data_IF_212579246043
#
_entry.id   IF_212579246043
#
_cell.length_a   1.000
_cell.length_b   1.000
_cell.length_c   1.000
_cell.angle_alpha   90.00
_cell.angle_beta   90.00
_cell.angle_gamma   90.00
#
_symmetry.space_group_name_H-M   'P 1'
#
loop_
_entity.id
_entity.type
_entity.pdbx_description
1 polymer ?
#
# COMPACT_ATOMS: atom_id res chain seq x y z
N UNK A 1 52.62 34.43 -20.56
CA UNK A 1 50.67 34.64 -21.31
C UNK A 1 50.13 33.23 -20.38
N UNK A 2 49.64 34.24 -19.55
CA UNK A 2 48.33 33.83 -18.73
C UNK A 2 47.29 33.01 -19.93
N UNK A 3 46.96 31.58 -19.55
CA UNK A 3 46.07 30.73 -19.74
C UNK A 3 44.47 31.41 -18.77
N UNK A 4 43.63 31.76 -19.53
CA UNK A 4 42.28 32.14 -19.14
C UNK A 4 41.37 30.58 -20.35
N UNK A 5 41.59 29.79 -19.75
CA UNK A 5 40.39 28.74 -19.69
C UNK A 5 39.22 29.27 -19.10
N UNK A 6 38.50 30.28 -19.28
CA UNK A 6 37.16 31.07 -18.88
C UNK A 6 36.12 29.38 -19.58
N UNK A 7 36.01 28.43 -18.45
CA UNK A 7 34.92 27.80 -19.07
C UNK A 7 34.27 27.50 -17.83
N UNK A 8 33.59 29.00 -17.36
CA UNK A 8 32.30 29.20 -16.61
C UNK A 8 31.44 29.22 -17.35
N UNK A 9 30.68 28.08 -17.39
CA UNK A 9 29.41 28.21 -17.66
C UNK A 9 28.74 28.12 -16.40
N UNK A 10 27.84 29.31 -15.87
CA UNK A 10 27.15 29.32 -15.08
C UNK A 10 25.57 28.86 -15.39
N UNK A 11 25.42 27.60 -14.63
CA UNK A 11 23.70 27.36 -14.59
C UNK A 11 23.99 26.90 -13.13
N UNK A 12 23.13 27.56 -12.46
CA UNK A 12 23.15 27.62 -10.98
C UNK A 12 21.90 25.85 -11.34
N UNK A 13 23.04 25.31 -10.44
CA UNK A 13 22.18 23.38 -10.49
C UNK A 13 21.84 23.60 -8.65
N UNK A 14 20.18 22.97 -9.14
CA UNK A 14 20.30 22.14 -8.06
C UNK A 14 20.16 20.76 -7.77
N UNK A 15 20.54 20.28 -6.72
CA UNK A 15 20.99 18.89 -6.76
C UNK A 15 20.08 18.33 -4.90
N UNK A 16 19.67 17.33 -4.67
CA UNK A 16 19.02 16.27 -3.76
C UNK A 16 20.29 15.75 -2.74
N UNK A 17 20.94 15.97 -1.65
CA UNK A 17 21.49 15.32 -0.60
C UNK A 17 20.51 13.97 -0.50
N UNK A 18 20.51 13.04 -0.94
CA UNK A 18 20.09 11.90 -0.78
C UNK A 18 21.04 10.57 0.35
N UNK A 19 20.22 10.62 1.40
CA UNK A 19 20.97 9.45 2.19
C UNK A 19 20.60 7.71 1.47
N UNK A 20 21.80 6.68 1.34
CA UNK A 20 21.33 4.92 0.65
C UNK A 20 21.74 4.50 2.08
N UNK A 21 21.12 3.77 2.56
CA UNK A 21 21.34 3.03 3.55
C UNK A 21 21.59 1.67 3.16
N UNK A 22 22.56 0.65 3.95
CA UNK A 22 22.03 -0.71 2.91
C UNK A 22 21.82 -1.92 3.92
N UNK A 23 21.17 -2.87 3.65
CA UNK A 23 20.58 -4.03 4.49
C UNK A 23 21.52 -4.42 5.67
N UNK A 24 22.93 -3.77 5.47
CA UNK A 24 24.10 -4.13 6.70
C UNK A 24 23.90 -2.72 7.80
N UNK A 25 23.13 -1.62 7.39
CA UNK A 25 23.13 -0.28 8.06
C UNK A 25 24.37 0.19 7.88
N UNK A 26 25.20 0.36 6.73
CA UNK A 26 26.18 1.19 5.97
C UNK A 26 25.41 2.67 5.46
N UNK A 27 25.85 3.70 5.81
CA UNK A 27 25.10 4.78 5.33
C UNK A 27 26.19 5.33 4.38
N UNK A 28 25.46 5.95 3.48
CA UNK A 28 26.18 6.63 2.21
C UNK A 28 25.37 7.79 1.59
N UNK A 29 25.89 8.83 1.25
CA UNK A 29 25.24 10.43 0.83
C UNK A 29 25.65 10.61 -0.67
N UNK A 30 24.90 10.35 -1.36
CA UNK A 30 24.71 10.76 -2.96
C UNK A 30 24.17 12.36 -2.97
N UNK A 31 25.01 12.93 -4.00
CA UNK A 31 24.16 14.55 -4.58
C UNK A 31 23.17 13.94 -6.18
N UNK A 32 21.75 13.83 -6.07
CA UNK A 32 21.22 13.83 -7.14
C UNK A 32 20.87 14.84 -7.87
N UNK A 33 20.97 15.18 -9.16
CA UNK A 33 20.46 16.43 -9.73
C UNK A 33 18.72 16.48 -9.96
N UNK A 34 18.58 17.80 -9.75
CA UNK A 34 17.48 18.37 -9.22
C UNK A 34 16.15 18.34 -10.91
N UNK A 35 16.17 17.23 -11.68
CA UNK A 35 15.46 17.43 -12.77
C UNK A 35 14.39 16.03 -12.18
N UNK A 36 13.37 16.70 -11.05
CA UNK A 36 12.31 15.61 -11.12
C UNK A 36 10.86 16.09 -10.88
N UNK A 37 10.21 15.51 -10.69
CA UNK A 37 8.38 15.81 -11.14
C UNK A 37 8.04 15.71 -9.53
N UNK A 38 8.74 15.00 -9.13
CA UNK A 38 8.62 15.15 -7.17
C UNK A 38 9.12 13.92 -6.93
N UNK A 39 8.69 13.20 -5.58
CA UNK A 39 8.87 12.47 -4.68
C UNK A 39 7.76 11.49 -4.20
N UNK A 40 7.93 10.46 -4.62
CA UNK A 40 6.49 9.52 -3.77
C UNK A 40 7.38 8.55 -2.68
N UNK A 41 6.41 8.02 -1.96
CA UNK A 41 7.31 6.89 -0.85
C UNK A 41 5.81 5.66 -1.16
N UNK A 42 4.93 5.69 -2.51
CA UNK A 42 4.54 4.43 -2.74
C UNK A 42 5.55 3.55 -3.41
N UNK A 43 5.66 2.02 -2.98
CA UNK A 43 6.35 0.97 -3.96
C UNK A 43 5.36 0.09 -4.22
N UNK A 44 5.60 -0.45 -5.22
CA UNK A 44 5.44 -1.96 -6.07
C UNK A 44 6.12 -2.55 -5.60
N UNK A 45 7.06 -3.47 -5.33
CA UNK A 45 8.23 -4.55 -5.13
C UNK A 45 7.79 -5.59 -6.23
N UNK A 46 7.91 -5.88 -7.12
CA UNK A 46 8.18 -7.03 -8.66
C UNK A 46 9.25 -7.25 -8.70
N UNK A 47 9.34 -8.93 -8.64
CA UNK A 47 10.63 -9.68 -9.07
C UNK A 47 10.45 -9.62 -10.94
N UNK A 48 11.14 -8.96 -11.46
CA UNK A 48 11.20 -8.67 -12.73
C UNK A 48 12.49 -9.20 -13.20
N UNK A 49 12.89 -10.24 -13.87
CA UNK A 49 13.65 -10.71 -14.39
C UNK A 49 15.06 -9.47 -15.08
N UNK A 50 14.71 -7.85 -14.69
CA UNK A 50 14.95 -7.27 -15.31
C UNK A 50 16.07 -6.16 -15.06
N UNK A 51 16.40 -4.90 -15.36
CA UNK A 51 17.13 -3.51 -15.07
C UNK A 51 16.66 -2.75 -13.92
N UNK A 52 15.59 -2.95 -13.56
CA UNK A 52 14.77 -2.54 -12.37
C UNK A 52 14.08 -3.36 -11.27
N UNK A 53 14.17 -2.30 -9.89
CA UNK A 53 13.97 -2.62 -8.68
C UNK A 53 12.37 -3.44 -8.29
N UNK A 54 11.60 -2.36 -9.19
CA UNK A 54 10.03 -2.29 -9.04
C UNK A 54 9.45 -1.08 -9.70
N UNK A 55 8.33 -1.11 -9.24
CA UNK A 55 7.39 0.44 -9.79
C UNK A 55 7.32 1.11 -8.28
N UNK A 56 7.35 2.57 -8.81
CA UNK A 56 7.13 3.40 -7.63
C UNK A 56 5.88 4.45 -8.81
N UNK A 57 5.06 4.55 -7.46
CA UNK A 57 3.75 5.23 -8.30
C UNK A 57 3.93 6.79 -8.11
N UNK A 58 2.98 7.22 -9.08
CA UNK A 58 3.44 8.74 -8.46
C UNK A 58 2.37 9.42 -9.99
N UNK A 59 1.00 10.41 -9.46
CA UNK A 59 0.23 10.88 -10.39
C UNK A 59 -0.74 9.65 -11.35
N UNK A 60 -1.08 8.52 -10.76
CA UNK A 60 -1.45 7.44 -11.41
C UNK A 60 -0.84 6.73 -12.58
N UNK A 61 0.85 7.07 -12.64
CA UNK A 61 1.55 6.30 -13.28
C UNK A 61 2.59 5.59 -12.45
N UNK A 62 3.44 4.88 -12.87
CA UNK A 62 4.41 3.45 -12.27
C UNK A 62 5.36 3.84 -12.87
N UNK A 63 5.95 4.37 -12.31
CA UNK A 63 8.10 4.90 -12.77
C UNK A 63 8.85 3.47 -12.17
N UNK A 64 9.60 2.72 -13.56
CA UNK A 64 10.71 1.72 -13.39
C UNK A 64 11.72 2.32 -11.86
N UNK A 65 11.61 1.64 -10.76
CA UNK A 65 12.46 2.39 -9.77
C UNK A 65 13.89 1.40 -10.22
N UNK A 66 15.22 2.47 -9.92
CA UNK A 66 16.68 2.09 -9.75
C UNK A 66 16.88 2.76 -8.71
N UNK A 67 18.07 2.52 -8.14
CA UNK A 67 19.49 2.79 -7.76
C UNK A 67 20.68 2.70 -7.98
N UNK A 68 21.57 3.26 -7.11
CA UNK A 68 23.06 2.96 -7.62
C UNK A 68 23.63 1.54 -8.10
N UNK A 69 23.94 1.36 -9.00
CA UNK A 69 24.45 -0.26 -9.16
C UNK A 69 25.56 -0.72 -8.51
N UNK A 70 25.43 -1.08 -7.20
CA UNK A 70 26.50 -1.65 -6.49
C UNK A 70 25.88 -3.07 -6.08
N UNK A 71 26.84 -4.32 -5.60
CA UNK A 71 26.74 -5.27 -5.10
C UNK A 71 26.46 -5.07 -3.57
N UNK A 72 24.79 -4.49 -3.47
CA UNK A 72 24.48 -4.46 -2.26
C UNK A 72 23.04 -3.86 -2.25
N UNK A 73 22.26 -4.90 -1.03
CA UNK A 73 20.76 -4.70 -1.09
C UNK A 73 20.89 -3.24 -0.23
N UNK A 74 19.69 -2.35 -0.66
CA UNK A 74 19.28 -0.75 0.09
C UNK A 74 18.29 -0.98 0.52
N UNK A 75 17.87 -0.55 1.72
CA UNK A 75 16.43 -0.03 1.97
C UNK A 75 15.90 1.25 1.45
N UNK A 76 14.90 1.11 0.56
CA UNK A 76 14.45 2.23 -0.21
C UNK A 76 12.94 2.70 0.01
N UNK A 77 12.95 4.01 0.61
CA UNK A 77 11.90 4.78 1.40
C UNK A 77 11.26 5.20 0.19
N UNK A 78 12.33 6.23 -0.19
CA UNK A 78 11.80 7.74 -1.06
C UNK A 78 12.27 7.44 -2.37
N UNK A 79 11.66 7.64 -3.59
CA UNK A 79 11.58 7.80 -5.19
C UNK A 79 11.52 8.92 -5.70
N UNK A 80 12.32 9.40 -6.36
CA UNK A 80 12.83 10.80 -6.64
C UNK A 80 12.47 10.48 -8.13
N UNK A 81 11.11 11.01 -8.78
CA UNK A 81 10.38 10.78 -10.02
C UNK A 81 10.68 11.61 -10.74
N UNK A 82 11.71 10.81 -11.68
CA UNK A 82 12.13 11.47 -13.29
C UNK A 82 10.72 11.38 -14.34
N UNK A 83 11.85 12.03 -15.62
CA UNK A 83 10.82 11.76 -16.83
C UNK A 83 10.10 10.58 -16.50
N UNK A 84 11.54 9.20 -16.80
CA UNK A 84 11.39 8.15 -17.60
C UNK A 84 11.16 6.92 -16.35
N UNK A 85 11.88 7.33 -14.99
CA UNK A 85 12.16 6.27 -13.76
C UNK A 85 12.26 6.83 -12.61
N UNK A 86 11.86 6.33 -11.97
CA UNK A 86 12.08 6.45 -10.47
C UNK A 86 13.42 6.46 -9.93
N UNK A 87 14.42 7.37 -8.94
CA UNK A 87 15.20 6.62 -8.32
C UNK A 87 14.95 6.94 -7.37
N UNK A 88 15.41 5.50 -6.62
CA UNK A 88 15.41 5.03 -4.70
C UNK A 88 16.73 5.14 -3.96
N UNK A 89 16.33 5.99 -3.16
CA UNK A 89 16.81 6.27 -1.88
C UNK A 89 16.59 5.87 -0.43
N UNK A 90 17.51 6.21 0.64
CA UNK A 90 16.49 5.53 1.88
C UNK A 90 15.76 7.43 2.56
N UNK A 91 16.34 7.93 2.39
CA UNK A 91 15.99 9.35 2.74
C UNK A 91 16.30 10.57 1.97
N UNK A 92 15.55 11.77 1.84
CA UNK A 92 16.11 12.80 0.91
C UNK A 92 16.17 14.02 2.13
N UNK A 93 17.47 14.48 2.23
CA UNK A 93 18.09 14.87 3.40
C UNK A 93 17.89 16.77 3.37
N UNK A 94 18.34 17.06 2.15
CA UNK A 94 18.46 18.51 1.76
C UNK A 94 18.12 18.83 0.24
N UNK A 95 17.62 19.57 0.13
CA UNK A 95 18.05 20.32 -1.57
C UNK A 95 19.01 21.60 -1.03
N UNK A 96 19.75 21.60 -2.05
CA UNK A 96 21.27 22.83 -2.02
C UNK A 96 21.33 23.06 -3.86
N UNK A 97 21.67 24.22 -3.83
CA UNK A 97 21.65 24.87 -5.16
C UNK A 97 23.84 24.84 -4.96
N UNK A 98 24.14 24.87 -6.21
CA UNK A 98 25.73 24.87 -6.38
C UNK A 98 26.28 25.19 -7.34
N UNK A 99 27.10 26.27 -7.23
CA UNK A 99 27.41 26.76 -8.67
C UNK A 99 28.47 26.10 -9.33
N UNK A 100 29.24 25.55 -8.88
CA UNK A 100 30.39 24.56 -9.74
C UNK A 100 30.41 23.13 -8.58
N UNK A 101 31.14 22.20 -9.29
CA UNK A 101 31.22 21.26 -8.90
C UNK A 101 32.80 20.39 -9.60
N UNK A 102 33.22 19.42 -8.43
CA UNK A 102 34.54 18.85 -8.73
C UNK A 102 34.29 17.76 -10.03
N UNK A 103 34.41 17.69 -11.44
CA UNK A 103 34.32 16.63 -12.49
C UNK A 103 35.69 15.45 -11.87
N UNK A 104 35.36 14.38 -12.46
CA UNK A 104 36.08 12.92 -12.81
C UNK A 104 36.66 13.53 -13.90
N UNK A 105 37.53 12.89 -14.38
CA UNK A 105 38.39 13.15 -15.32
C UNK A 105 38.42 11.30 -16.06
N UNK A 106 39.27 11.35 -17.34
CA UNK A 106 39.30 10.38 -17.70
C UNK A 106 40.25 9.19 -17.08
N UNK A 107 41.30 9.99 -16.12
CA UNK A 107 42.29 9.56 -15.69
C UNK A 107 42.06 8.80 -14.08
N UNK A 108 41.04 9.62 -14.05
CA UNK A 108 40.99 9.19 -12.28
C UNK A 108 39.64 8.05 -12.70
N UNK A 109 39.30 7.75 -14.28
CA UNK A 109 38.54 6.11 -14.17
C UNK A 109 39.53 5.25 -14.57
N UNK A 110 40.29 5.48 -15.15
CA UNK A 110 41.22 4.57 -15.20
C UNK A 110 41.92 4.11 -13.93
N UNK A 111 41.94 4.55 -13.02
CA UNK A 111 42.71 4.40 -11.41
C UNK A 111 41.67 3.88 -10.77
N UNK A 112 40.44 4.02 -11.31
CA UNK A 112 39.28 4.10 -9.87
C UNK A 112 38.19 3.82 -10.88
N UNK A 113 38.39 2.28 -11.67
CA UNK A 113 36.89 2.18 -12.39
C UNK A 113 35.37 2.48 -12.27
N UNK A 114 34.86 2.27 -10.67
CA UNK A 114 34.37 2.45 -9.82
C UNK A 114 33.34 3.39 -10.17
N UNK A 115 34.71 4.68 -9.79
CA UNK A 115 33.99 6.15 -10.14
C UNK A 115 32.78 6.30 -11.40
N UNK A 116 33.15 5.90 -12.56
CA UNK A 116 32.45 5.65 -13.20
C UNK A 116 30.75 5.80 -13.22
N UNK A 117 30.47 5.29 -12.35
CA UNK A 117 28.72 5.48 -11.89
C UNK A 117 28.80 7.26 -11.30
N UNK A 118 29.76 7.93 -10.96
CA UNK A 118 29.85 9.39 -10.37
C UNK A 118 29.85 10.65 -11.82
N UNK A 119 29.56 11.33 -11.69
CA UNK A 119 30.13 12.58 -12.71
C UNK A 119 31.00 13.68 -12.10
N UNK A 120 31.41 13.24 -10.67
CA UNK A 120 32.18 14.41 -9.80
C UNK A 120 31.76 14.15 -8.66
N UNK A 121 32.36 15.35 -7.74
CA UNK A 121 31.97 15.56 -6.02
C UNK A 121 31.73 17.47 -5.90
N UNK A 122 31.20 17.27 -4.58
CA UNK A 122 31.05 18.13 -3.75
C UNK A 122 31.34 18.28 -2.46
N UNK A 123 31.74 19.73 -1.65
CA UNK A 123 32.09 19.44 -0.36
C UNK A 123 30.72 19.84 0.25
N UNK A 124 30.12 19.41 1.31
CA UNK A 124 29.05 19.95 1.81
C UNK A 124 29.43 19.56 3.22
N UNK A 125 29.12 20.94 4.20
CA UNK A 125 29.56 20.48 5.88
C UNK A 125 30.52 19.37 6.11
N UNK A 126 31.64 19.65 5.63
CA UNK A 126 32.84 19.42 6.04
C UNK A 126 32.81 17.62 4.75
N UNK A 127 32.21 17.27 4.11
CA UNK A 127 32.12 16.13 4.01
C UNK A 127 31.84 16.40 2.34
N UNK A 128 32.66 15.08 1.80
CA UNK A 128 32.77 15.02 0.40
C UNK A 128 31.46 14.05 -0.10
N UNK A 129 30.69 14.80 -0.86
CA UNK A 129 29.21 13.92 -1.65
C UNK A 129 29.63 13.52 -2.69
N UNK A 130 29.59 12.14 -3.21
CA UNK A 130 29.35 12.46 -4.71
C UNK A 130 27.97 12.64 -5.81
N UNK A 131 28.21 13.16 -6.75
CA UNK A 131 27.07 13.51 -8.02
C UNK A 131 26.90 12.32 -8.66
N UNK A 132 25.90 11.59 -8.43
CA UNK A 132 25.28 10.66 -9.11
C UNK A 132 25.80 10.83 -10.97
N UNK A 133 26.04 9.64 -11.96
CA UNK A 133 25.56 9.67 -13.11
C UNK A 133 24.43 9.56 -13.42
N UNK A 134 23.60 10.36 -13.53
CA UNK A 134 21.86 10.24 -13.97
C UNK A 134 21.86 9.41 -15.76
N UNK A 135 23.23 9.72 -16.65
CA UNK A 135 23.22 9.37 -17.70
C UNK A 135 23.26 8.12 -18.09
N UNK A 136 24.46 7.11 -16.71
CA UNK A 136 24.42 5.52 -17.07
C UNK A 136 22.99 5.01 -16.78
N UNK A 137 22.12 5.64 -16.02
CA UNK A 137 20.54 5.17 -15.80
C UNK A 137 19.75 4.97 -17.00
N UNK A 138 19.99 6.22 -17.96
CA UNK A 138 19.55 6.48 -19.37
C UNK A 138 19.36 5.13 -20.31
N UNK A 139 20.82 4.87 -20.19
CA UNK A 139 21.72 3.99 -21.44
C UNK A 139 20.68 2.49 -20.59
N UNK A 140 20.87 2.47 -19.49
CA UNK A 140 20.14 1.04 -19.00
C UNK A 140 18.37 0.47 -18.83
N UNK A 141 17.82 2.22 -18.76
CA UNK A 141 16.43 1.85 -19.05
C UNK A 141 15.55 1.34 -20.82
N UNK A 142 14.55 0.71 -20.39
CA UNK A 142 14.26 0.67 -21.82
C UNK A 142 13.26 1.61 -22.38
N UNK A 143 12.89 2.30 -23.52
CA UNK A 143 12.53 3.58 -23.79
C UNK A 143 11.26 3.81 -23.47
N UNK A 144 10.09 2.86 -22.68
CA UNK A 144 8.87 3.28 -22.60
C UNK A 144 8.60 2.04 -21.57
N UNK A 145 8.40 2.46 -20.54
CA UNK A 145 8.10 1.21 -19.41
C UNK A 145 6.88 3.09 -18.47
N UNK A 146 6.92 3.63 -18.64
CA UNK A 146 6.05 4.40 -17.65
C UNK A 146 4.31 4.13 -18.31
N UNK A 147 4.04 3.13 -16.81
CA UNK A 147 2.47 2.24 -17.03
C UNK A 147 1.84 3.50 -16.54
N UNK A 148 0.60 4.35 -17.25
CA UNK A 148 -0.60 4.84 -16.95
C UNK A 148 -1.29 3.49 -16.17
N UNK A 149 -1.45 3.83 -14.74
CA UNK A 149 -2.08 2.91 -13.84
C UNK A 149 -2.77 3.22 -14.80
N UNK A 150 -3.48 2.02 -15.32
CA UNK A 150 -5.13 1.53 -15.54
C UNK A 150 -5.89 1.39 -14.13
N UNK A 151 -6.30 2.83 -13.75
CA UNK A 151 -7.55 2.72 -12.94
C UNK A 151 -8.08 1.06 -12.86
N UNK A 152 -7.82 0.32 -12.18
CA UNK A 152 -8.70 -0.96 -12.41
C UNK A 152 -9.73 -0.17 -11.63
N UNK A 153 -10.54 -0.08 -12.47
CA UNK A 153 -12.00 -0.07 -11.76
C UNK A 153 -11.62 -1.56 -11.06
N UNK A 154 -11.40 -1.18 -9.65
CA UNK A 154 -11.24 -2.43 -8.75
C UNK A 154 -12.94 -3.12 -9.34
N UNK A 155 -12.36 -4.56 -9.77
CA UNK A 155 -13.14 -5.37 -9.50
C UNK A 155 -12.90 -5.42 -8.12
N UNK A 156 -13.93 -5.03 -7.76
CA UNK A 156 -14.68 -5.09 -6.16
C UNK A 156 -14.81 -6.57 -6.17
N UNK A 157 -13.68 -7.41 -6.19
CA UNK A 157 -13.81 -9.00 -5.14
C UNK A 157 -15.08 -8.11 -4.56
N UNK A 158 -16.65 -8.18 -5.56
CA UNK A 158 -17.69 -8.64 -3.85
C UNK A 158 -17.01 -8.85 -3.12
N UNK A 159 -16.80 -8.24 -2.23
CA UNK A 159 -16.63 -8.80 -0.79
C UNK A 159 -17.50 -9.30 -0.61
N UNK A 160 -17.46 -11.02 -1.09
CA UNK A 160 -18.27 -12.20 -0.42
C UNK A 160 -19.55 -12.23 0.57
N UNK A 161 -20.57 -11.31 0.72
CA UNK A 161 -20.95 -10.52 2.05
C UNK A 161 -21.43 -11.62 2.32
N UNK A 162 -20.77 -12.33 3.72
CA UNK A 162 -20.86 -12.93 4.68
C UNK A 162 -22.27 -13.00 5.42
N UNK A 163 -22.76 -14.08 4.85
CA UNK A 163 -24.01 -13.77 5.92
C UNK A 163 -24.25 -15.64 6.41
N UNK A 164 -24.87 -15.35 7.53
CA UNK A 164 -24.83 -16.36 8.55
C UNK A 164 -26.26 -17.14 8.16
N UNK A 165 -26.40 -18.42 7.81
CA UNK A 165 -27.54 -19.60 8.32
C UNK A 165 -27.78 -19.85 9.29
N UNK A 166 -29.05 -19.39 9.84
CA UNK A 166 -29.60 -19.88 11.16
C UNK A 166 -30.64 -20.65 10.75
N UNK A 167 -30.36 -22.18 11.44
CA UNK A 167 -31.51 -23.18 11.87
C UNK A 167 -31.52 -23.05 10.29
N UNK A 168 -31.06 -23.27 9.17
CA UNK A 168 -31.33 -23.24 8.04
C UNK A 168 -33.01 -22.87 7.27
N UNK A 169 -33.65 -21.95 8.30
CA UNK A 169 -35.15 -21.21 7.78
C UNK A 169 -34.77 -19.39 7.59
N UNK A 170 -33.24 -19.10 7.80
CA UNK A 170 -33.11 -17.46 8.00
C UNK A 170 -31.49 -17.12 7.70
N UNK A 171 -31.50 -16.24 7.17
CA UNK A 171 -30.12 -15.57 6.92
C UNK A 171 -30.08 -14.09 7.15
N UNK A 172 -28.59 -14.03 8.10
CA UNK A 172 -28.61 -12.41 8.03
C UNK A 172 -27.07 -12.08 7.53
N UNK A 173 -26.89 -10.77 7.35
CA UNK A 173 -25.35 -10.49 7.45
C UNK A 173 -24.86 -9.97 8.31
N UNK A 174 -23.21 -10.87 8.21
CA UNK A 174 -22.13 -10.49 9.07
C UNK A 174 -22.43 -9.41 10.05
N UNK A 175 -22.33 -8.14 9.29
CA UNK A 175 -21.87 -6.69 9.73
C UNK A 175 -23.08 -6.86 10.42
N UNK A 176 -24.45 -7.00 10.60
CA UNK A 176 -25.32 -6.69 10.96
C UNK A 176 -25.51 -7.87 12.39
N UNK A 177 -24.84 -9.04 12.56
CA UNK A 177 -24.24 -9.25 13.85
C UNK A 177 -23.53 -8.35 15.07
N UNK A 178 -24.35 -8.17 16.31
CA UNK A 178 -23.10 -7.92 17.04
C UNK A 178 -22.16 -8.36 17.88
N UNK A 179 -22.71 -10.11 18.04
CA UNK A 179 -22.09 -10.72 19.12
C UNK A 179 -22.75 -12.50 18.79
N UNK A 180 -22.42 -13.43 18.79
CA UNK A 180 -23.09 -14.89 19.45
C UNK A 180 -22.86 -15.05 20.95
N UNK A 181 -24.03 -15.25 21.99
CA UNK A 181 -23.55 -15.46 23.44
C UNK A 181 -24.32 -16.98 23.77
N UNK A 182 -23.98 -17.54 24.44
CA UNK A 182 -24.73 -18.85 25.07
C UNK A 182 -25.67 -18.23 25.86
N UNK A 183 -26.95 -19.04 25.95
CA UNK A 183 -28.17 -18.74 26.65
C UNK A 183 -27.84 -19.07 28.00
N UNK A 184 -26.61 -18.93 28.59
CA UNK A 184 -26.39 -19.65 29.99
C UNK A 184 -27.17 -17.97 31.04
N UNK A 185 -26.75 -16.61 30.06
CA UNK A 185 -27.28 -15.49 30.82
C UNK A 185 -28.94 -15.37 30.47
N UNK A 186 -29.32 -15.92 29.62
CA UNK A 186 -30.35 -15.76 29.24
C UNK A 186 -31.54 -15.98 30.46
N UNK A 187 -32.49 -14.36 30.67
CA UNK A 187 -34.00 -14.46 31.68
C UNK A 187 -34.85 -15.10 30.88
N UNK A 188 -35.97 -15.43 30.84
CA UNK A 188 -36.57 -16.51 30.57
C UNK A 188 -37.91 -15.44 31.58
N UNK A 189 -39.02 -14.46 30.38
CA UNK A 189 -39.82 -13.47 30.85
C UNK A 189 -40.69 -13.31 29.32
N UNK A 190 -41.47 -13.93 29.27
CA UNK A 190 -42.18 -13.66 28.03
C UNK A 190 -43.35 -13.02 28.15
N UNK A 191 -42.96 -12.18 27.17
CA UNK A 191 -43.60 -10.78 26.90
C UNK A 191 -43.87 -10.61 25.43
N UNK A 192 -45.07 -9.95 24.60
CA UNK A 192 -45.14 -9.82 23.25
C UNK A 192 -44.84 -11.34 22.30
N UNK A 193 -44.37 -10.99 21.22
CA UNK A 193 -43.43 -12.22 20.78
C UNK A 193 -41.83 -12.22 20.92
N UNK A 194 -41.50 -12.39 21.99
CA UNK A 194 -40.29 -11.87 22.84
C UNK A 194 -40.69 -13.41 24.01
N UNK A 195 -39.30 -14.34 23.74
CA UNK A 195 -39.54 -15.63 25.25
C UNK A 195 -38.47 -14.84 26.10
N UNK A 196 -38.17 -13.92 26.03
CA UNK A 196 -37.25 -13.17 27.15
C UNK A 196 -36.17 -12.56 26.91
N UNK A 197 -35.20 -12.02 27.74
CA UNK A 197 -34.48 -10.92 27.27
C UNK A 197 -32.72 -11.80 27.92
N UNK A 198 -31.48 -10.53 27.47
CA UNK A 198 -30.50 -11.47 27.34
C UNK A 198 -29.51 -9.63 28.13
N UNK A 199 -29.23 -9.11 28.83
CA UNK A 199 -28.24 -8.25 28.74
C UNK A 199 -26.77 -8.56 28.39
N UNK A 200 -26.41 -7.51 27.48
CA UNK A 200 -25.05 -7.26 26.89
C UNK A 200 -24.24 -5.77 26.60
N UNK A 201 -23.10 -5.62 27.22
CA UNK A 201 -22.55 -4.28 27.48
C UNK A 201 -23.92 -2.74 28.11
N UNK A 202 -24.32 -3.75 29.37
CA UNK A 202 -25.36 -2.65 29.61
C UNK A 202 -26.55 -2.25 28.87
N UNK A 203 -26.60 -3.18 27.87
CA UNK A 203 -28.07 -3.09 27.14
C UNK A 203 -28.68 -4.49 27.33
N UNK A 204 -30.30 -4.32 27.28
CA UNK A 204 -31.23 -5.34 27.43
C UNK A 204 -31.68 -6.20 25.81
N UNK A 205 -31.44 -7.05 25.23
CA UNK A 205 -32.15 -7.49 23.83
C UNK A 205 -33.11 -8.18 24.44
N UNK A 206 -34.34 -7.96 24.27
CA UNK A 206 -35.21 -8.71 23.92
C UNK A 206 -35.05 -9.80 22.94
N UNK A 207 -35.74 -10.93 23.43
CA UNK A 207 -34.74 -12.31 22.34
C UNK A 207 -36.18 -12.89 21.84
N UNK A 208 -36.21 -13.55 20.49
CA UNK A 208 -37.37 -14.21 19.94
C UNK A 208 -36.85 -15.83 19.86
N UNK A 209 -37.85 -16.50 19.49
CA UNK A 209 -37.20 -18.06 19.46
C UNK A 209 -37.32 -18.80 18.26
N UNK A 210 -36.40 -18.76 17.48
CA UNK A 210 -36.26 -19.31 15.94
C UNK A 210 -36.18 -20.95 16.33
N UNK A 211 -35.67 -21.57 17.40
CA UNK A 211 -35.51 -23.08 17.65
C UNK A 211 -36.23 -23.28 19.40
N UNK A 212 -36.70 -24.36 19.47
CA UNK A 212 -36.91 -24.47 20.70
C UNK A 212 -36.42 -25.18 21.35
N UNK A 213 -34.79 -25.44 21.05
CA UNK A 213 -33.75 -26.25 21.08
C UNK A 213 -32.66 -25.18 21.39
N UNK A 214 -32.74 -24.08 20.82
CA UNK A 214 -31.38 -23.43 20.89
C UNK A 214 -30.82 -23.53 22.18
N UNK A 215 -29.50 -23.06 21.63
CA UNK A 215 -28.50 -23.17 22.88
C UNK A 215 -27.91 -21.71 22.96
N UNK A 216 -28.15 -21.44 21.61
CA UNK A 216 -27.48 -19.45 21.20
C UNK A 216 -28.26 -18.48 20.86
N UNK A 217 -27.91 -17.30 21.16
CA UNK A 217 -28.51 -15.90 20.76
C UNK A 217 -27.82 -15.59 20.10
N UNK A 218 -28.18 -15.11 19.33
CA UNK A 218 -27.26 -13.97 18.12
C UNK A 218 -28.30 -12.61 18.71
N UNK A 219 -27.35 -11.35 18.84
CA UNK A 219 -27.35 -10.43 19.32
C UNK A 219 -27.36 -9.19 17.85
N UNK A 220 -28.32 -8.85 16.98
CA UNK A 220 -28.68 -7.73 16.20
C UNK A 220 -28.59 -6.31 17.11
N UNK A 221 -28.66 -5.23 15.59
CA UNK A 221 -29.13 -3.66 16.43
C UNK A 221 -30.04 -3.85 17.67
N UNK A 222 -31.00 -4.51 17.64
CA UNK A 222 -32.06 -4.20 18.90
C UNK A 222 -32.97 -5.58 19.68
N UNK A 223 -32.54 -6.74 18.94
CA UNK A 223 -32.81 -7.56 19.30
C UNK A 223 -31.87 -8.83 19.24
N UNK A 224 -32.50 -10.01 20.36
CA UNK A 224 -32.05 -11.40 19.76
C UNK A 224 -32.69 -12.42 19.60
N UNK A 225 -32.16 -13.57 18.97
CA UNK A 225 -32.50 -14.61 18.41
C UNK A 225 -31.94 -16.00 18.76
N UNK A 226 -33.36 -16.59 19.76
CA UNK A 226 -32.30 -18.33 20.60
C UNK A 226 -32.34 -19.08 19.12
N UNK A 227 -31.38 -19.37 18.47
CA UNK A 227 -31.17 -20.73 17.62
C UNK A 227 -30.09 -21.93 18.00
N UNK A 228 -30.42 -23.11 17.38
CA UNK A 228 -29.43 -24.32 17.35
C UNK A 228 -27.87 -24.29 16.87
N UNK A 229 -28.08 -23.84 15.35
CA UNK A 229 -27.31 -24.09 14.59
C UNK A 229 -27.09 -22.66 13.52
N UNK A 230 -25.41 -22.45 13.49
CA UNK A 230 -25.13 -21.40 12.54
C UNK A 230 -24.45 -22.00 11.41
N UNK A 231 -24.36 -21.56 10.20
CA UNK A 231 -23.28 -21.66 9.18
C UNK A 231 -23.19 -20.36 8.34
N UNK A 232 -21.67 -20.26 8.17
CA UNK A 232 -21.65 -19.18 6.83
C UNK A 232 -21.87 -19.59 5.32
N UNK A 233 -22.58 -18.94 4.63
CA UNK A 233 -23.47 -18.87 3.58
C UNK A 233 -23.21 -17.80 2.50
N UNK A 234 -22.82 -18.05 1.59
CA UNK A 234 -22.43 -17.21 0.13
C UNK A 234 -23.45 -17.10 -0.63
N UNK A 235 -24.18 -15.96 -1.10
CA UNK A 235 -25.16 -15.76 -2.13
C UNK A 235 -25.80 -14.57 -2.93
N UNK A 236 -26.48 -14.09 -3.44
CA UNK A 236 -27.26 -12.95 -3.22
C UNK A 236 -28.16 -12.41 -2.70
N UNK A 237 -28.44 -11.45 -2.55
CA UNK A 237 -30.08 -10.58 -2.65
C UNK A 237 -30.58 -10.89 -3.62
N UNK A 238 -31.71 -11.16 -3.47
CA UNK A 238 -32.89 -10.55 -4.71
C UNK A 238 -33.98 -10.22 -3.89
N UNK A 239 -34.37 -8.82 -4.70
CA UNK A 239 -35.77 -7.90 -3.98
C UNK A 239 -36.91 -8.46 -4.83
N UNK A 240 -37.81 -8.52 -3.49
CA UNK A 240 -39.54 -8.91 -4.47
C UNK A 240 -40.34 -7.55 -3.82
N UNK A 241 -41.04 -6.91 -4.30
CA UNK A 241 -41.59 -5.77 -3.70
C UNK A 241 -41.34 -5.25 -2.53
N UNK A 242 -41.62 -5.85 -1.61
CA UNK A 242 -41.27 -5.30 0.15
C UNK A 242 -40.01 -5.97 0.69
N UNK A 243 -39.93 -7.31 0.21
CA UNK A 243 -38.95 -7.64 1.07
C UNK A 243 -37.74 -8.37 0.31
N UNK A 244 -36.57 -8.58 1.03
CA UNK A 244 -35.68 -9.16 0.66
C UNK A 244 -35.00 -10.23 1.03
N UNK A 245 -35.03 -11.37 -0.05
CA UNK A 245 -34.46 -12.59 0.65
C UNK A 245 -32.88 -12.92 0.09
N UNK A 246 -32.55 -13.94 0.28
CA UNK A 246 -31.21 -14.54 -0.09
C UNK A 246 -31.62 -15.73 -0.80
N UNK A 247 -30.71 -15.78 -2.18
CA UNK A 247 -30.51 -16.67 -3.05
C UNK A 247 -29.46 -17.16 -3.05
N UNK A 248 -29.20 -18.49 -2.69
CA UNK A 248 -27.53 -19.54 -2.79
C UNK A 248 -28.39 -20.62 -3.39
N UNK A 249 -27.80 -21.24 -5.26
CA UNK A 249 -27.78 -22.02 -5.19
C UNK A 249 -29.59 -22.05 -5.22
N UNK A 250 -29.99 -23.50 -5.32
CA UNK A 250 -31.69 -23.57 -4.88
C UNK A 250 -32.11 -23.28 -3.70
N UNK A 251 -31.61 -22.67 -2.85
CA UNK A 251 -31.98 -22.24 -1.87
C UNK A 251 -32.60 -20.56 -2.00
N UNK A 252 -34.26 -20.49 -1.32
CA UNK A 252 -34.19 -18.81 -1.34
C UNK A 252 -34.62 -19.04 0.39
N UNK A 253 -33.96 -18.02 0.65
CA UNK A 253 -34.63 -17.85 2.39
C UNK A 253 -34.61 -15.90 2.82
N UNK A 254 -35.87 -16.12 3.89
CA UNK A 254 -35.76 -14.69 4.39
C UNK A 254 -34.50 -14.48 5.11
N UNK A 255 -34.10 -13.07 4.46
CA UNK A 255 -32.96 -12.25 5.65
C UNK A 255 -33.64 -11.33 7.03
N UNK A 256 -32.87 -11.75 7.73
CA UNK A 256 -33.21 -11.32 9.24
C UNK A 256 -33.03 -10.02 8.98
N UNK A 257 -33.99 -9.18 9.82
CA UNK A 257 -33.70 -7.65 10.00
C UNK A 257 -34.06 -7.06 11.36
#
# INVERSE_FOLDING_TARGET
>A
MEYKKDNRWVNDMEFYICELETKDKDKFYIALEDNIKGISNEYIKKNLNSNFLGYAKYNNYLYPVVTIPLDMEFYLNYFLIYDTYAFGVTAVLNKIKIENFEKFNDKMFELYPELNIYTGYITYEDSTIFIFNMENIKKKMPNRIIVKEKKEKKKIKQKKTIYFLIDNKFVIKNEDVITIINKNNFCYFRFDDYIGFIEYKNQVYPVKEIDDKGNWILLIKDKGYLFKRINQIYGKVIEDTEKQFFKSNNLILPILE
#
